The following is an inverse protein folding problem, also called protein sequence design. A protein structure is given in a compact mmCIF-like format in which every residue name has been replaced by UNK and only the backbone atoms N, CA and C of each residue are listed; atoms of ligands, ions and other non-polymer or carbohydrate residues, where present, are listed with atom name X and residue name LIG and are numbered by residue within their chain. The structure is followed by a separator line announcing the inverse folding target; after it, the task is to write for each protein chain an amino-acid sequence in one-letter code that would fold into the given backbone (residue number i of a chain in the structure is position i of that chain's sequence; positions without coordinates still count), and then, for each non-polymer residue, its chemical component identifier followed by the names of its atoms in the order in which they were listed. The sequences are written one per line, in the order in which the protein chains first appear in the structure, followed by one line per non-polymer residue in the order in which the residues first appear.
data_IF_668933775486
#
_entry.id   IF_668933775486
#
_cell.length_a   1.000
_cell.length_b   1.000
_cell.length_c   1.000
_cell.angle_alpha   90.00
_cell.angle_beta   90.00
_cell.angle_gamma   90.00
#
_symmetry.space_group_name_H-M   'P 1'
#
loop_
_entity.id
_entity.type
_entity.pdbx_description
1 polymer ?
#
# COMPACT_ATOMS: atom_id res chain seq x y z
N UNK A 1 0.53 -14.31 -6.12
CA UNK A 1 0.73 -14.45 -4.11
C UNK A 1 -1.33 -14.39 -4.23
N UNK A 2 -2.14 -14.97 -3.60
CA UNK A 2 -3.01 -14.20 -2.98
C UNK A 2 -3.04 -15.28 -1.45
N UNK A 3 -3.36 -13.84 -0.24
CA UNK A 3 -3.35 -13.46 0.68
C UNK A 3 -4.88 -14.45 1.24
N UNK A 4 -4.43 -14.94 2.34
CA UNK A 4 -5.96 -15.87 3.16
C UNK A 4 -6.51 -14.98 4.16
N UNK A 5 -7.92 -15.03 4.18
CA UNK A 5 -8.35 -14.24 5.07
C UNK A 5 -7.99 -14.08 6.52
N UNK A 6 -7.52 -15.26 6.66
CA UNK A 6 -6.94 -15.20 8.42
C UNK A 6 -5.60 -14.48 8.26
N UNK A 7 -4.81 -15.09 7.42
CA UNK A 7 -3.19 -13.93 7.14
C UNK A 7 -3.81 -12.28 6.90
N UNK A 8 -4.91 -11.99 6.67
CA UNK A 8 -5.35 -10.62 6.10
C UNK A 8 -5.49 -10.15 8.01
N UNK A 9 -6.79 -11.17 8.52
CA UNK A 9 -7.14 -10.80 9.86
C UNK A 9 -6.27 -10.35 10.87
N UNK A 10 -4.96 -11.22 10.65
CA UNK A 10 -3.91 -11.23 11.67
C UNK A 10 -3.08 -9.97 11.06
N UNK A 11 -2.90 -9.01 9.99
CA UNK A 11 -2.38 -8.62 9.78
C UNK A 11 -3.03 -7.16 10.00
N UNK A 12 -4.31 -7.01 10.12
CA UNK A 12 -4.92 -6.07 10.50
C UNK A 12 -4.99 -5.65 11.83
N UNK A 13 -4.91 -7.18 12.92
CA UNK A 13 -5.01 -7.31 13.82
C UNK A 13 -3.14 -6.45 14.60
N UNK A 14 -2.47 -6.72 13.58
CA UNK A 14 -0.97 -6.52 14.21
C UNK A 14 -0.65 -5.14 13.95
N UNK A 15 -1.47 -4.29 12.79
CA UNK A 15 -1.65 -2.72 12.23
C UNK A 15 -2.49 -2.20 13.25
N UNK A 16 -3.20 -2.71 13.95
CA UNK A 16 -4.21 -1.44 15.14
C UNK A 16 -3.86 -1.71 15.95
N UNK A 17 -3.51 -2.76 16.68
CA UNK A 17 -3.08 -3.20 18.25
C UNK A 17 -1.52 -2.64 18.63
N UNK A 18 -0.70 -2.84 17.57
CA UNK A 18 0.97 -2.42 18.27
C UNK A 18 0.92 -1.09 17.48
N UNK A 19 1.95 -0.23 18.31
CA UNK A 19 2.66 0.67 17.74
C UNK A 19 3.60 0.60 16.92
N UNK A 20 3.99 0.31 16.02
CA UNK A 20 5.18 -0.02 15.65
C UNK A 20 5.01 0.84 13.84
N UNK A 21 6.40 0.67 13.60
CA UNK A 21 6.70 1.05 12.31
C UNK A 21 6.06 0.02 11.54
N UNK A 22 5.99 0.87 10.16
CA UNK A 22 5.91 -0.24 8.89
C UNK A 22 7.03 -0.92 7.97
N UNK A 23 8.14 -0.55 9.00
CA UNK A 23 9.09 -1.34 8.40
C UNK A 23 9.23 -2.90 9.25
N UNK A 24 8.69 -2.62 10.63
CA UNK A 24 8.69 -3.84 11.30
C UNK A 24 7.57 -4.68 11.09
N UNK A 25 6.53 -4.11 10.92
CA UNK A 25 5.64 -4.97 10.47
C UNK A 25 5.69 -5.55 9.37
N UNK A 26 6.11 -5.19 8.31
CA UNK A 26 6.53 -5.75 6.98
C UNK A 26 7.57 -6.93 7.08
N UNK A 27 8.38 -6.52 7.78
CA UNK A 27 9.84 -7.17 7.98
C UNK A 27 9.30 -9.27 9.15
N UNK A 28 8.23 -8.63 9.99
CA UNK A 28 7.73 -9.91 10.42
C UNK A 28 6.56 -10.69 9.57
N UNK A 29 5.95 -10.13 8.98
CA UNK A 29 5.01 -10.66 7.85
C UNK A 29 5.64 -11.63 7.29
N UNK A 30 6.89 -10.67 6.52
CA UNK A 30 7.78 -11.51 5.65
C UNK A 30 8.86 -12.54 6.09
N UNK A 31 8.85 -12.73 7.39
CA UNK A 31 9.70 -13.99 7.80
C UNK A 31 8.62 -15.42 7.69
N UNK A 32 7.79 -15.19 7.42
CA UNK A 32 7.03 -16.59 7.44
C UNK A 32 6.44 -16.78 6.00
N UNK A 33 5.56 -15.68 4.79
CA UNK A 33 5.20 -15.67 4.15
C UNK A 33 6.35 -14.13 2.96
N UNK A 34 6.90 -14.65 2.35
CA UNK A 34 7.56 -13.67 0.99
C UNK A 34 6.64 -13.00 0.02
N UNK A 35 5.67 -11.82 1.00
CA UNK A 35 4.85 -10.93 0.18
C UNK A 35 5.63 -9.98 -0.39
N UNK A 36 4.99 -9.24 -1.29
CA UNK A 36 5.79 -8.26 -2.16
C UNK A 36 5.14 -6.96 -1.61
N UNK A 37 6.61 -5.77 -1.44
CA UNK A 37 5.77 -5.04 -0.98
C UNK A 37 4.99 -4.79 -1.60
N UNK A 38 4.61 -4.21 -2.86
CA UNK A 38 3.68 -3.15 -3.45
C UNK A 38 2.22 -3.93 -2.57
N UNK A 39 2.01 -5.46 -2.51
CA UNK A 39 1.14 -6.23 -2.01
C UNK A 39 0.46 -5.89 -0.53
N UNK A 40 1.83 -5.49 0.34
CA UNK A 40 1.35 -5.40 1.83
C UNK A 40 1.31 -4.03 1.82
N UNK A 41 1.75 -2.88 1.46
CA UNK A 41 0.87 -1.91 0.85
C UNK A 41 -0.29 -1.75 0.86
N UNK A 42 -0.84 -2.00 -0.47
CA UNK A 42 -1.83 -2.03 -0.84
C UNK A 42 -2.78 -2.92 0.51
N UNK A 43 -2.72 -3.77 0.93
CA UNK A 43 -3.44 -4.12 2.29
C UNK A 43 -3.73 -3.20 3.59
N UNK A 44 -1.76 -2.73 3.75
CA UNK A 44 -2.12 -1.80 4.57
C UNK A 44 -3.31 -0.72 4.35
N UNK A 45 -3.07 0.00 3.00
CA UNK A 45 -4.23 0.94 2.41
C UNK A 45 -6.13 0.69 2.63
N UNK A 46 -5.86 -0.67 2.18
CA UNK A 46 -6.95 -1.51 2.44
C UNK A 46 -7.52 -1.11 3.86
N UNK A 47 -6.79 -1.84 5.10
CA UNK A 47 -7.04 -1.17 6.56
C UNK A 47 -7.56 -0.13 7.18
N UNK A 48 -6.53 1.16 6.94
CA UNK A 48 -6.85 1.75 6.42
C UNK A 48 -8.01 2.93 6.09
N UNK A 49 -8.75 2.55 5.03
CA UNK A 49 -9.96 2.53 4.30
C UNK A 49 -10.89 1.97 5.11
N UNK A 50 -11.31 0.70 5.41
CA UNK A 50 -12.31 -0.10 6.30
C UNK A 50 -11.85 0.94 7.98
N UNK A 51 -11.00 1.56 8.05
CA UNK A 51 -11.21 2.29 9.65
C UNK A 51 -10.91 4.32 9.51
N UNK A 52 -11.92 4.22 8.26
CA UNK A 52 -11.79 5.56 7.62
C UNK A 52 -10.53 6.50 7.44
N UNK A 53 -9.47 6.02 7.79
CA UNK A 53 -8.39 6.81 7.53
C UNK A 53 -8.04 7.37 6.02
N UNK A 54 -7.12 7.93 5.81
CA UNK A 54 -6.54 8.18 4.48
C UNK A 54 -5.50 7.19 4.43
N UNK A 55 -4.84 7.05 2.96
CA UNK A 55 -3.86 5.86 2.28
C UNK A 55 -3.16 6.58 2.77
N UNK A 56 -2.00 5.17 2.92
CA UNK A 56 -0.79 5.38 4.00
C UNK A 56 0.21 5.55 2.36
N UNK A 57 -0.01 4.70 1.28
CA UNK A 57 0.59 4.71 0.66
C UNK A 57 -0.26 5.01 -1.13
N UNK A 58 -0.14 5.89 -1.80
CA UNK A 58 -0.79 5.93 -2.89
C UNK A 58 0.24 5.54 -4.01
N UNK A 59 0.21 4.19 -4.82
CA UNK A 59 1.03 3.97 -5.99
C UNK A 59 0.77 5.20 -6.73
N UNK A 60 1.53 5.91 -6.92
CA UNK A 60 2.17 6.67 -8.39
C UNK A 60 1.37 5.57 -9.10
N UNK A 61 -0.20 6.14 -9.51
CA UNK A 61 -0.76 6.22 -10.86
C UNK A 61 0.41 6.25 -11.76
N UNK A 62 0.51 5.61 -13.24
CA UNK A 62 0.66 6.43 -13.75
C UNK A 62 0.16 7.39 -14.18
N UNK A 63 0.73 8.72 -14.32
CA UNK A 63 0.08 9.79 -14.78
C UNK A 63 0.26 9.47 -16.24
N UNK A 64 -0.86 9.09 -16.79
CA UNK A 64 -1.13 8.82 -18.26
C UNK A 64 -0.83 10.78 -18.29
N UNK A 65 0.52 10.91 -18.54
CA UNK A 65 0.54 12.50 -19.14
C UNK A 65 0.56 11.85 -20.83
N UNK A 66 -1.16 12.49 -20.93
CA UNK A 66 -1.07 12.47 -22.72
C UNK A 66 0.05 13.45 -22.92
N UNK A 67 1.05 13.24 -24.19
CA UNK A 67 2.03 14.08 -24.34
C UNK A 67 1.50 14.96 -25.25
N UNK A 68 0.00 15.56 -25.18
CA UNK A 68 -0.07 16.61 -26.25
C UNK A 68 -1.09 17.87 -25.77
N UNK A 69 -0.64 18.96 -25.35
CA UNK A 69 -0.37 19.68 -26.62
C UNK A 69 0.47 21.08 -26.28
N UNK A 70 1.96 20.87 -27.29
CA UNK A 70 2.56 21.88 -27.87
C UNK A 70 3.74 22.87 -26.49
N UNK A 71 4.54 22.70 -26.94
CA UNK A 71 5.96 23.52 -26.15
C UNK A 71 6.38 25.04 -26.96
N UNK A 72 5.70 25.09 -28.30
CA UNK A 72 5.58 26.02 -28.90
C UNK A 72 4.90 27.33 -28.93
N UNK A 73 4.37 28.10 -28.41
CA UNK A 73 3.79 29.69 -29.30
C UNK A 73 4.61 30.34 -28.70
N UNK A 74 5.51 31.01 -29.70
CA UNK A 74 6.13 32.35 -29.69
C UNK A 74 5.26 32.76 -31.02
N UNK A 75 4.40 33.85 -30.43
CA UNK A 75 3.87 34.94 -31.44
C UNK A 75 3.88 36.22 -30.25
#
# INVERSE_FOLDING_TARGET
MKITKSQYDELKNSYLSKNRSMHSLYMEINKENTIDKQLFFKLINKIRKEEGLSDFYTPKSKRTMFPDENPYVSV
#
